data_IF_858086314454
#
_entry.id   IF_858086314454
#
_cell.length_a   1.000
_cell.length_b   1.000
_cell.length_c   1.000
_cell.angle_alpha   90.00
_cell.angle_beta   90.00
_cell.angle_gamma   90.00
#
_symmetry.space_group_name_H-M   'P 1'
#
loop_
_entity.id
_entity.type
_entity.pdbx_description
1 polymer ?
#
# COMPACT_ATOMS: atom_id res chain seq x y z
N UNK A 1 51.04 65.52 -11.88
CA UNK A 1 50.07 66.30 -10.83
C UNK A 1 49.79 66.74 -9.86
N UNK A 2 50.82 67.21 -8.84
CA UNK A 2 51.01 68.23 -8.05
C UNK A 2 50.02 68.38 -6.83
N UNK A 3 50.92 67.87 -5.75
CA UNK A 3 51.67 68.88 -4.66
C UNK A 3 51.03 70.05 -4.39
N UNK A 4 49.96 69.73 -3.25
CA UNK A 4 50.57 71.07 -2.08
C UNK A 4 50.17 70.16 -0.59
N UNK A 5 51.18 69.30 0.03
CA UNK A 5 51.90 70.45 1.28
C UNK A 5 50.92 71.10 1.97
N UNK A 6 51.30 70.22 3.35
CA UNK A 6 51.42 70.48 4.61
C UNK A 6 51.78 71.50 5.27
N UNK A 7 50.54 72.21 5.76
CA UNK A 7 50.17 72.74 6.86
C UNK A 7 49.23 72.04 7.42
N UNK A 8 48.90 71.49 8.57
CA UNK A 8 49.54 72.36 9.97
C UNK A 8 49.57 71.47 10.79
N UNK A 9 50.85 70.68 11.24
CA UNK A 9 51.23 70.29 12.38
C UNK A 9 51.40 70.94 13.28
N UNK A 10 51.01 70.87 14.84
CA UNK A 10 51.11 71.54 15.88
C UNK A 10 49.56 72.12 16.25
N UNK A 11 48.64 70.93 16.69
CA UNK A 11 47.94 71.10 17.53
C UNK A 11 48.08 69.67 18.64
N UNK A 12 48.73 68.94 18.36
CA UNK A 12 49.00 67.76 19.10
C UNK A 12 49.79 68.25 20.46
N UNK A 13 49.67 69.31 21.21
CA UNK A 13 50.09 69.66 22.76
C UNK A 13 49.50 70.53 23.27
N UNK A 14 48.44 70.35 23.52
CA UNK A 14 47.11 71.07 24.92
C UNK A 14 46.64 69.83 25.42
N UNK A 15 46.66 68.92 25.48
CA UNK A 15 45.00 67.90 25.55
C UNK A 15 46.33 66.80 26.06
N UNK A 16 47.24 67.26 27.37
CA UNK A 16 47.63 65.69 28.65
C UNK A 16 48.28 66.39 29.32
N UNK A 17 46.97 66.42 30.37
CA UNK A 17 47.43 66.58 31.82
C UNK A 17 46.08 66.24 32.68
N UNK A 18 45.11 65.94 31.98
CA UNK A 18 43.50 65.37 33.14
C UNK A 18 43.37 64.02 33.23
N UNK A 19 44.17 62.87 32.16
CA UNK A 19 43.58 61.46 32.29
C UNK A 19 43.96 60.58 33.09
N UNK A 20 43.44 60.78 34.95
CA UNK A 20 43.77 59.62 35.82
C UNK A 20 43.06 59.97 36.58
N UNK A 21 41.86 59.72 36.85
CA UNK A 21 40.77 59.70 37.70
C UNK A 21 39.46 58.70 37.69
N UNK A 22 39.46 58.27 36.84
CA UNK A 22 37.62 57.22 36.67
C UNK A 22 37.78 56.28 35.91
N UNK A 23 38.75 54.98 36.83
CA UNK A 23 38.27 53.48 36.48
C UNK A 23 36.97 53.18 37.27
N UNK A 24 36.11 53.02 36.52
CA UNK A 24 35.05 51.94 37.24
C UNK A 24 34.49 51.74 36.05
N UNK A 25 34.60 50.38 36.06
CA UNK A 25 34.07 49.37 34.89
C UNK A 25 32.78 49.11 35.21
N UNK A 26 32.08 49.58 33.78
CA UNK A 26 31.07 49.46 33.60
C UNK A 26 30.47 47.70 33.37
N UNK A 27 29.20 47.51 33.54
CA UNK A 27 29.00 46.12 33.37
C UNK A 27 28.80 45.72 31.87
N UNK A 28 29.33 44.83 31.42
CA UNK A 28 28.74 44.77 29.47
C UNK A 28 27.29 43.97 29.91
N UNK A 29 26.43 45.12 30.09
CA UNK A 29 24.74 44.90 29.67
C UNK A 29 24.93 45.10 28.18
N UNK A 30 24.76 43.54 27.35
CA UNK A 30 24.69 43.43 25.80
C UNK A 30 23.69 44.10 25.60
N UNK A 31 23.11 44.68 24.63
CA UNK A 31 22.18 45.30 24.34
C UNK A 31 21.12 44.45 23.69
N UNK A 32 20.12 45.00 24.46
CA UNK A 32 18.95 43.83 24.03
C UNK A 32 18.58 43.46 22.75
N UNK A 33 18.42 42.71 22.80
CA UNK A 33 18.54 42.09 20.88
C UNK A 33 17.43 43.06 19.87
N UNK A 34 17.75 43.62 19.21
CA UNK A 34 17.50 44.40 18.50
C UNK A 34 15.74 43.72 18.37
N UNK A 35 14.92 43.96 18.27
CA UNK A 35 13.52 43.61 17.87
C UNK A 35 13.07 43.06 16.55
N UNK A 36 13.72 44.05 16.03
CA UNK A 36 13.83 43.92 13.97
C UNK A 36 14.46 42.80 13.74
N UNK A 37 15.84 42.49 14.39
CA UNK A 37 16.20 41.06 14.42
C UNK A 37 15.66 39.36 14.66
N UNK A 38 14.90 39.91 15.86
CA UNK A 38 14.22 38.99 16.54
C UNK A 38 13.42 38.53 16.02
N UNK A 39 12.57 39.25 15.26
CA UNK A 39 11.35 39.35 14.04
C UNK A 39 12.01 38.40 13.14
N UNK A 40 13.06 38.72 12.45
CA UNK A 40 13.31 38.66 11.16
C UNK A 40 13.94 36.97 10.93
N UNK A 41 14.49 37.02 12.42
CA UNK A 41 15.31 35.14 12.64
C UNK A 41 14.05 34.26 12.64
N UNK A 42 13.11 34.64 13.77
CA UNK A 42 11.69 34.19 13.82
C UNK A 42 11.02 33.68 12.66
N UNK A 43 11.36 34.89 11.54
CA UNK A 43 10.19 34.71 10.52
C UNK A 43 11.08 33.84 9.17
N UNK A 44 12.56 33.72 9.61
CA UNK A 44 13.61 32.73 8.75
C UNK A 44 13.37 31.40 8.81
N UNK A 45 13.22 30.92 10.53
CA UNK A 45 12.75 29.99 11.10
C UNK A 45 11.91 29.63 10.60
N UNK A 46 10.43 29.65 10.72
CA UNK A 46 9.51 29.88 10.17
C UNK A 46 8.73 29.37 8.48
N UNK A 47 9.86 30.08 7.89
CA UNK A 47 9.49 29.97 6.33
C UNK A 47 10.31 28.34 6.47
N UNK A 48 11.22 27.89 7.38
CA UNK A 48 12.28 26.79 6.75
C UNK A 48 11.57 25.60 7.12
N UNK A 49 10.95 25.76 8.49
CA UNK A 49 10.20 24.94 9.15
C UNK A 49 8.92 24.57 8.29
N UNK A 50 7.81 25.63 7.76
CA UNK A 50 7.04 25.19 6.84
C UNK A 50 7.39 24.65 5.49
N UNK A 51 8.88 25.09 4.77
CA UNK A 51 9.95 24.02 3.65
C UNK A 51 10.10 22.71 4.50
N UNK A 52 10.51 22.41 5.23
CA UNK A 52 10.49 21.12 5.49
C UNK A 52 9.08 20.45 6.39
N UNK A 53 7.86 21.13 6.68
CA UNK A 53 6.91 20.41 6.68
C UNK A 53 5.90 20.32 5.49
N UNK A 54 6.58 20.22 4.52
CA UNK A 54 5.69 19.95 2.93
C UNK A 54 5.57 18.26 3.19
N UNK A 55 4.29 18.06 2.64
CA UNK A 55 3.90 16.63 2.59
C UNK A 55 4.89 16.02 1.50
N UNK A 56 6.17 15.00 2.04
CA UNK A 56 6.49 13.91 0.72
C UNK A 56 5.41 13.49 0.32
N UNK A 57 4.98 13.62 -0.77
CA UNK A 57 4.18 13.14 -1.39
C UNK A 57 4.24 11.75 -1.71
N UNK A 58 3.96 10.36 -1.71
CA UNK A 58 4.36 9.07 -2.33
C UNK A 58 4.05 9.13 -3.41
N UNK A 59 5.19 9.73 -4.10
CA UNK A 59 5.50 9.40 -6.16
C UNK A 59 4.89 8.16 -6.57
N UNK A 60 3.74 7.67 -5.88
CA UNK A 60 3.01 6.55 -6.45
C UNK A 60 1.45 7.25 -7.08
N UNK A 61 1.03 7.66 -8.24
CA UNK A 61 -0.24 7.82 -8.49
C UNK A 61 -1.27 6.73 -8.05
N UNK A 62 -2.21 7.42 -7.66
CA UNK A 62 -3.17 6.52 -7.37
C UNK A 62 -4.06 5.50 -8.48
N UNK A 63 -3.82 4.11 -8.34
CA UNK A 63 -4.22 3.35 -9.45
C UNK A 63 -5.87 3.51 -9.62
N UNK A 64 -6.83 3.90 -10.46
CA UNK A 64 -8.14 4.32 -10.56
C UNK A 64 -9.01 2.91 -10.58
N UNK A 65 -9.98 2.91 -10.07
CA UNK A 65 -11.12 1.79 -10.28
C UNK A 65 -11.57 2.50 -11.83
N UNK A 66 -11.53 1.36 -12.62
CA UNK A 66 -12.13 1.43 -13.96
C UNK A 66 -13.72 1.02 -14.17
N UNK A 67 -14.29 -0.19 -13.06
CA UNK A 67 -15.74 -0.74 -13.12
C UNK A 67 -15.84 -0.99 -11.86
N UNK A 68 -16.91 -0.71 -11.07
CA UNK A 68 -17.36 -1.19 -10.08
C UNK A 68 -18.63 -1.53 -9.90
N UNK A 69 -19.62 -2.51 -10.11
CA UNK A 69 -20.47 -2.88 -9.74
C UNK A 69 -20.57 -4.16 -8.22
N UNK A 70 -21.76 -3.40 -7.42
CA UNK A 70 -22.28 -4.12 -6.61
C UNK A 70 -23.51 -4.28 -6.38
N UNK A 71 -24.28 -5.52 -6.85
CA UNK A 71 -25.81 -6.14 -6.13
C UNK A 71 -26.40 -6.67 -5.02
N UNK A 72 -26.82 -6.70 -4.26
CA UNK A 72 -27.51 -7.15 -3.24
C UNK A 72 -28.67 -7.49 -3.77
N UNK A 73 -29.42 -8.95 -3.42
CA UNK A 73 -30.49 -9.11 -3.79
C UNK A 73 -31.47 -9.18 -2.63
N UNK A 74 -33.18 -8.99 -2.88
CA UNK A 74 -33.60 -9.12 -1.55
C UNK A 74 -34.12 -11.03 -1.13
N UNK A 75 -33.69 -11.45 -1.77
CA UNK A 75 -33.30 -13.45 -1.51
C UNK A 75 -32.21 -13.79 -0.95
N UNK A 76 -31.38 -13.14 -0.34
CA UNK A 76 -29.76 -13.36 0.08
C UNK A 76 -28.35 -13.80 -1.48
N UNK A 77 -29.07 -13.76 -2.10
CA UNK A 77 -27.90 -13.57 -3.48
C UNK A 77 -27.29 -12.22 -3.46
N UNK A 78 -25.74 -12.48 -3.75
CA UNK A 78 -24.90 -10.92 -4.23
C UNK A 78 -24.33 -11.24 -5.36
N UNK A 79 -24.13 -10.00 -5.87
CA UNK A 79 -22.59 -10.08 -6.97
C UNK A 79 -22.08 -8.81 -6.96
N UNK A 80 -20.57 -8.83 -7.11
CA UNK A 80 -19.98 -7.96 -7.11
C UNK A 80 -18.86 -8.33 -8.53
N UNK A 81 -18.68 -6.81 -8.89
CA UNK A 81 -17.58 -7.19 -9.78
C UNK A 81 -17.00 -5.78 -9.73
N UNK A 82 -15.46 -5.64 -9.82
CA UNK A 82 -14.72 -4.43 -10.53
C UNK A 82 -13.18 -4.42 -10.71
N UNK A 83 -13.03 -3.58 -11.72
CA UNK A 83 -12.12 -3.51 -12.57
C UNK A 83 -10.98 -2.21 -12.11
N UNK A 84 -10.03 -2.26 -11.97
CA UNK A 84 -8.48 -1.52 -11.75
C UNK A 84 -7.58 -0.90 -13.32
N UNK A 85 -7.24 0.47 -13.05
CA UNK A 85 -7.05 0.95 -13.97
C UNK A 85 -4.88 0.09 -13.94
N UNK A 86 -4.74 -0.75 -13.20
CA UNK A 86 -3.77 -1.54 -13.63
C UNK A 86 -3.68 -2.91 -14.00
N UNK A 87 -5.15 -3.42 -14.61
CA UNK A 87 -5.49 -4.27 -15.15
C UNK A 87 -5.92 -5.55 -14.07
N UNK A 88 -6.28 -5.23 -13.29
CA UNK A 88 -6.95 -6.43 -11.67
C UNK A 88 -8.25 -6.64 -11.72
N UNK A 89 -9.11 -7.68 -12.87
CA UNK A 89 -10.02 -7.91 -12.42
C UNK A 89 -10.63 -8.72 -11.48
N UNK A 90 -11.75 -8.96 -11.00
CA UNK A 90 -12.20 -9.82 -10.22
C UNK A 90 -14.45 -9.41 -10.14
N UNK A 91 -14.63 -10.58 -9.80
CA UNK A 91 -16.07 -11.08 -10.21
C UNK A 91 -16.24 -11.83 -8.89
N UNK A 92 -17.58 -11.87 -8.52
CA UNK A 92 -17.81 -12.62 -7.31
C UNK A 92 -19.34 -12.73 -7.59
N UNK A 93 -20.29 -13.95 -7.41
CA UNK A 93 -21.91 -14.03 -6.87
C UNK A 93 -21.63 -15.40 -5.60
N UNK A 94 -22.64 -15.04 -4.89
CA UNK A 94 -22.96 -15.47 -3.48
C UNK A 94 -24.45 -16.22 -3.91
N UNK A 95 -24.82 -17.21 -3.82
CA UNK A 95 -25.87 -17.50 -3.57
C UNK A 95 -26.59 -18.66 -2.49
N UNK A 96 -27.50 -18.28 -1.84
CA UNK A 96 -27.88 -19.49 -0.64
C UNK A 96 -28.72 -20.36 -0.91
N UNK A 97 -27.99 -21.86 -0.59
CA UNK A 97 -28.27 -22.91 -1.10
C UNK A 97 -28.65 -23.95 0.65
N UNK A 98 -29.86 -24.86 -0.34
CA UNK A 98 -30.18 -25.80 1.38
C UNK A 98 -29.05 -27.12 1.05
N UNK A 99 -28.49 -27.19 1.89
CA UNK A 99 -27.57 -28.32 2.11
C UNK A 99 -27.81 -29.09 3.67
N UNK A 100 -28.65 -30.12 3.15
CA UNK A 100 -29.31 -30.97 4.06
C UNK A 100 -30.65 -29.81 4.96
N UNK A 101 -30.27 -29.88 6.42
CA UNK A 101 -31.65 -29.30 7.10
C UNK A 101 -30.55 -27.82 7.40
N UNK A 102 -29.65 -27.18 6.68
CA UNK A 102 -28.86 -25.89 6.89
C UNK A 102 -28.97 -24.88 5.80
N UNK A 103 -28.71 -24.28 6.34
CA UNK A 103 -29.20 -22.88 4.98
C UNK A 103 -27.48 -22.80 5.07
N UNK A 104 -26.37 -22.71 4.22
CA UNK A 104 -25.29 -22.62 3.63
C UNK A 104 -25.01 -21.87 2.03
N UNK A 105 -24.04 -20.68 2.41
CA UNK A 105 -23.66 -19.64 1.22
C UNK A 105 -22.95 -20.27 0.28
N UNK A 106 -22.95 -20.89 -1.20
CA UNK A 106 -22.41 -21.11 -2.34
C UNK A 106 -21.99 -19.81 -2.76
N UNK A 107 -20.70 -19.54 -3.18
CA UNK A 107 -20.30 -18.42 -3.62
C UNK A 107 -19.10 -19.38 -5.09
N UNK A 108 -19.54 -18.79 -6.11
CA UNK A 108 -18.52 -18.58 -6.90
C UNK A 108 -17.92 -17.25 -7.81
N UNK A 109 -16.79 -17.21 -8.12
CA UNK A 109 -15.96 -16.15 -8.53
C UNK A 109 -14.69 -16.11 -9.33
N UNK A 110 -14.04 -15.55 -9.73
CA UNK A 110 -13.06 -15.15 -10.47
C UNK A 110 -12.03 -14.01 -10.24
N UNK A 111 -10.86 -14.22 -10.54
CA UNK A 111 -10.07 -13.04 -10.72
C UNK A 111 -8.86 -13.29 -11.36
N UNK A 112 -8.59 -11.83 -11.55
CA UNK A 112 -7.07 -11.76 -12.61
C UNK A 112 -6.41 -10.63 -12.49
N UNK A 113 -5.09 -10.86 -12.94
CA UNK A 113 -3.98 -9.33 -12.75
C UNK A 113 -3.04 -10.13 -13.67
N UNK A 114 -2.43 -8.79 -13.57
CA UNK A 114 -1.13 -8.95 -14.63
C UNK A 114 0.14 -9.71 -13.53
N UNK A 115 0.84 -10.82 -14.30
CA UNK A 115 1.90 -11.14 -13.11
C UNK A 115 3.05 -10.26 -13.49
N UNK A 116 4.93 -11.04 -12.95
CA UNK A 116 5.54 -10.18 -13.43
C UNK A 116 5.94 -10.56 -14.74
N UNK A 117 5.72 -11.65 -15.21
CA UNK A 117 6.14 -11.96 -16.74
C UNK A 117 5.09 -11.64 -17.35
N UNK A 118 4.42 -10.63 -17.50
CA UNK A 118 3.56 -9.90 -18.25
C UNK A 118 2.66 -11.02 -18.87
N UNK A 119 2.45 -12.12 -18.18
CA UNK A 119 0.78 -13.03 -18.46
C UNK A 119 -0.27 -12.55 -17.45
N UNK A 120 -1.01 -12.74 -18.00
CA UNK A 120 -2.18 -12.54 -16.94
C UNK A 120 -2.76 -13.56 -16.53
N UNK A 121 -2.70 -13.45 -15.29
CA UNK A 121 -2.85 -15.07 -13.77
C UNK A 121 -4.05 -14.82 -14.26
N UNK A 122 -5.47 -15.73 -14.18
CA UNK A 122 -6.15 -16.40 -13.99
C UNK A 122 -6.85 -16.77 -13.13
N UNK A 123 -7.61 -16.60 -11.98
CA UNK A 123 -8.24 -18.15 -11.35
C UNK A 123 -9.57 -18.06 -10.85
N UNK A 124 -10.30 -18.98 -10.94
CA UNK A 124 -11.42 -19.50 -11.00
C UNK A 124 -11.73 -19.93 -9.59
N UNK A 125 -13.18 -19.63 -8.83
CA UNK A 125 -12.97 -20.76 -7.50
C UNK A 125 -14.46 -20.74 -7.26
N UNK A 126 -14.84 -21.88 -6.46
CA UNK A 126 -16.00 -22.37 -6.32
C UNK A 126 -15.79 -22.24 -4.57
N UNK A 127 -16.61 -21.77 -3.64
CA UNK A 127 -16.32 -22.22 -2.56
C UNK A 127 -18.19 -22.89 -1.97
N UNK A 128 -18.04 -23.91 -1.20
CA UNK A 128 -19.31 -24.79 -1.36
C UNK A 128 -18.86 -25.60 0.42
N UNK A 129 -19.42 -26.35 0.56
CA UNK A 129 -19.96 -26.57 2.13
C UNK A 129 -18.56 -27.23 2.94
N UNK A 130 -17.91 -28.18 1.81
CA UNK A 130 -17.01 -28.34 1.57
C UNK A 130 -15.63 -28.03 1.43
N UNK A 131 -15.55 -26.38 1.36
CA UNK A 131 -13.90 -25.27 1.74
C UNK A 131 -14.44 -24.84 0.18
N UNK A 132 -13.02 -24.24 0.01
CA UNK A 132 -12.69 -23.58 -1.24
C UNK A 132 -11.51 -24.78 -2.60
N UNK A 133 -12.49 -23.97 -3.51
CA UNK A 133 -12.08 -25.22 -4.54
C UNK A 133 -11.52 -24.21 -5.44
N UNK A 134 -10.13 -23.20 -5.84
CA UNK A 134 -9.54 -22.57 -7.00
C UNK A 134 -9.28 -23.43 -7.65
N UNK A 135 -9.47 -23.01 -9.01
CA UNK A 135 -8.44 -23.80 -10.45
C UNK A 135 -7.84 -22.63 -11.42
N UNK A 136 -7.06 -22.77 -11.71
CA UNK A 136 -5.92 -21.84 -12.51
C UNK A 136 -4.66 -22.63 -12.74
N UNK A 137 -3.82 -22.36 -14.27
CA UNK A 137 -2.98 -22.86 -14.32
C UNK A 137 -1.86 -23.03 -14.01
N UNK A 138 -1.73 -22.14 -12.72
CA UNK A 138 -0.46 -22.08 -11.84
C UNK A 138 -0.91 -22.15 -10.83
N UNK A 139 -1.45 -22.86 -10.36
CA UNK A 139 -2.00 -23.92 -9.06
C UNK A 139 -1.77 -25.55 -9.27
N UNK A 140 -1.19 -25.33 -8.12
CA UNK A 140 -0.27 -26.54 -8.00
C UNK A 140 -1.60 -27.77 -8.61
N UNK A 141 -1.36 -28.83 -9.65
CA UNK A 141 -2.18 -29.50 -10.00
C UNK A 141 -1.76 -31.26 -9.36
N UNK A 142 -2.70 -31.80 -8.46
CA UNK A 142 -2.08 -33.04 -8.20
C UNK A 142 -1.65 -34.18 -9.43
N UNK A 143 -0.84 -34.73 -9.23
CA UNK A 143 0.36 -35.70 -10.21
C UNK A 143 -1.22 -36.42 -11.29
N UNK A 144 -1.18 -36.97 -12.42
CA UNK A 144 -1.92 -37.44 -12.75
C UNK A 144 -2.56 -38.92 -12.12
N UNK A 145 -3.19 -39.69 -11.84
CA UNK A 145 -3.48 -40.82 -11.75
C UNK A 145 -2.83 -42.02 -12.27
N UNK A 146 -2.17 -42.78 -11.64
CA UNK A 146 -1.12 -44.12 -12.26
C UNK A 146 -2.00 -44.87 -13.41
N UNK A 147 -1.60 -45.11 -14.39
CA UNK A 147 -2.43 -46.23 -15.40
C UNK A 147 -2.77 -47.47 -14.84
N UNK A 148 -2.20 -48.30 -13.81
CA UNK A 148 -2.56 -49.02 -13.18
C UNK A 148 -4.21 -49.42 -12.33
N UNK A 149 -4.47 -47.82 -12.07
CA UNK A 149 -5.46 -47.86 -11.65
C UNK A 149 -6.55 -47.24 -12.53
N UNK A 150 -5.92 -46.79 -13.38
CA UNK A 150 -7.28 -46.37 -15.01
C UNK A 150 -7.36 -47.56 -15.45
N UNK A 151 -6.57 -48.83 -16.10
CA UNK A 151 -6.86 -49.91 -15.95
C UNK A 151 -7.63 -50.99 -15.32
N UNK A 152 -7.48 -50.81 -14.07
CA UNK A 152 -8.55 -51.36 -13.01
C UNK A 152 -9.85 -50.93 -13.09
N UNK A 153 -10.06 -49.86 -13.03
CA UNK A 153 -11.17 -48.97 -13.86
C UNK A 153 -11.90 -49.05 -14.90
N UNK A 154 -11.53 -49.04 -15.96
CA UNK A 154 -11.58 -50.41 -17.38
C UNK A 154 -12.05 -51.21 -17.21
N UNK A 155 -11.33 -51.90 -16.63
CA UNK A 155 -11.71 -53.51 -16.34
C UNK A 155 -12.57 -53.57 -15.34
N UNK A 156 -13.26 -52.91 -14.34
CA UNK A 156 -14.56 -53.16 -13.39
C UNK A 156 -15.64 -52.56 -15.00
N UNK A 157 -15.07 -51.46 -15.65
CA UNK A 157 -16.29 -50.76 -16.33
C UNK A 157 -16.95 -51.22 -17.42
N UNK A 158 -15.82 -52.68 -17.68
CA UNK A 158 -16.00 -53.45 -19.37
C UNK A 158 -16.47 -54.66 -18.44
N UNK A 159 -16.53 -55.37 -17.42
CA UNK A 159 -17.09 -56.28 -16.92
C UNK A 159 -18.59 -56.33 -17.16
N UNK A 160 -19.35 -57.32 -17.40
CA UNK A 160 -20.13 -57.54 -17.03
C UNK A 160 -20.63 -57.40 -15.37
N UNK A 161 -21.93 -56.57 -15.07
CA UNK A 161 -22.24 -56.51 -14.37
C UNK A 161 -22.85 -57.77 -13.38
N UNK A 162 -21.80 -57.95 -12.34
CA UNK A 162 -21.86 -59.30 -11.73
C UNK A 162 -22.72 -60.02 -11.40
N UNK A 163 -23.88 -60.76 -11.76
CA UNK A 163 -25.19 -61.44 -11.32
C UNK A 163 -24.81 -62.04 -10.57
N UNK A 164 -24.61 -61.80 -8.86
CA UNK A 164 -24.77 -62.49 -7.69
C UNK A 164 -25.21 -61.75 -7.15
N UNK A 165 -26.34 -61.36 -6.81
CA UNK A 165 -26.81 -60.58 -5.33
C UNK A 165 -28.51 -61.43 -4.89
N UNK A 166 -27.72 -62.74 -5.66
CA UNK A 166 -29.42 -63.75 -5.70
C UNK A 166 -29.13 -64.66 -4.59
N UNK A 167 -27.76 -65.28 -4.81
CA UNK A 167 -27.89 -66.16 -3.49
C UNK A 167 -27.58 -65.91 -1.97
N UNK A 168 -28.96 -65.85 -1.39
CA UNK A 168 -29.11 -65.61 0.08
C UNK A 168 -28.99 -67.05 0.26
N UNK A 169 -28.03 -67.76 1.04
CA UNK A 169 -27.93 -68.99 1.66
C UNK A 169 -29.09 -69.91 2.51
N UNK A 170 -29.87 -70.34 2.40
CA UNK A 170 -30.87 -71.17 3.11
C UNK A 170 -30.22 -71.56 4.40
N UNK A 171 -30.79 -71.22 5.36
CA UNK A 171 -30.28 -72.72 6.30
C UNK A 171 -31.53 -71.87 7.70
#
# INVERSE_FOLDING_TARGET
MERWSIVISIKTLFFRIEDISRQQLPLLVKPPPNLNKMKSIVLVCALIAAAYAAPQGSSTEPIPIVKDESQINGDGSYQYAYETGNGIVADEKGELKQVGDVQAISVQGEYSYPGENGETIHISYTADDQGFHPQGDHLPTAPPVPEAIQRSLQYIASAPASADASAQPSK
#
